data_IF_240131789867
#
_entry.id   IF_240131789867
#
_cell.length_a   1.000
_cell.length_b   1.000
_cell.length_c   1.000
_cell.angle_alpha   90.00
_cell.angle_beta   90.00
_cell.angle_gamma   90.00
#
_symmetry.space_group_name_H-M   'P 1'
#
loop_
_entity.id
_entity.type
_entity.pdbx_description
1 polymer ?
#
# COMPACT_ATOMS: atom_id res chain seq x y z
N UNK A 1 21.09 5.84 13.49
CA UNK A 1 22.11 5.60 14.36
C UNK A 1 22.09 4.02 15.10
N UNK A 2 20.69 4.00 15.65
CA UNK A 2 20.35 2.86 16.45
C UNK A 2 20.38 1.70 15.18
N UNK A 3 18.88 2.40 14.41
CA UNK A 3 18.30 1.55 13.32
C UNK A 3 19.66 0.97 12.75
N UNK A 4 20.06 1.51 12.00
CA UNK A 4 21.36 1.24 11.12
C UNK A 4 22.37 0.21 11.90
N UNK A 5 22.76 0.29 13.49
CA UNK A 5 23.66 -0.85 13.64
C UNK A 5 22.70 -1.71 14.33
N UNK A 6 21.16 -1.91 14.50
CA UNK A 6 20.62 -3.20 14.58
C UNK A 6 20.92 -3.80 13.79
N UNK A 7 20.52 -3.14 12.51
CA UNK A 7 20.21 -4.09 11.54
C UNK A 7 21.46 -4.87 11.01
N UNK A 8 22.89 -3.90 11.20
CA UNK A 8 23.77 -4.26 10.93
C UNK A 8 24.53 -5.69 11.41
N UNK A 9 23.96 -5.51 13.33
CA UNK A 9 23.86 -6.92 14.03
C UNK A 9 23.25 -7.88 14.04
N UNK A 10 22.32 -7.72 12.88
CA UNK A 10 21.11 -8.39 12.64
C UNK A 10 21.95 -9.63 11.27
N UNK A 11 22.44 -8.47 10.35
CA UNK A 11 22.74 -9.08 9.22
C UNK A 11 24.03 -9.81 9.04
N UNK A 12 24.80 -9.60 10.11
CA UNK A 12 26.06 -9.14 10.29
C UNK A 12 26.66 -10.94 9.93
N UNK A 13 26.10 -12.32 10.17
CA UNK A 13 26.09 -13.72 9.70
C UNK A 13 25.75 -13.49 8.54
N UNK A 14 25.17 -12.68 8.08
CA UNK A 14 25.17 -13.01 6.48
C UNK A 14 25.67 -12.01 5.47
N UNK A 15 26.20 -10.90 6.36
CA UNK A 15 27.02 -10.34 4.98
C UNK A 15 27.75 -9.59 6.14
N UNK A 16 28.70 -10.55 6.34
CA UNK A 16 30.19 -10.10 7.64
C UNK A 16 31.01 -8.71 7.31
N UNK A 17 31.26 -8.87 6.00
CA UNK A 17 32.36 -7.87 5.19
C UNK A 17 32.03 -6.50 5.29
N UNK A 18 30.52 -5.63 5.21
CA UNK A 18 29.93 -4.69 4.82
C UNK A 18 29.25 -4.86 5.91
N UNK A 19 29.01 -5.71 7.32
CA UNK A 19 28.71 -5.29 8.37
C UNK A 19 29.54 -4.35 9.22
N UNK A 20 31.11 -5.49 8.85
CA UNK A 20 31.53 -5.04 9.90
C UNK A 20 32.24 -3.58 9.49
N UNK A 21 32.23 -3.28 8.43
CA UNK A 21 32.84 -1.89 8.11
C UNK A 21 31.82 -0.51 8.07
N UNK A 22 30.75 -0.57 8.42
CA UNK A 22 29.66 -0.24 8.73
C UNK A 22 30.11 -0.07 10.19
N UNK A 23 29.85 -1.04 11.29
CA UNK A 23 30.35 -0.99 12.60
C UNK A 23 31.56 -0.10 12.78
N UNK A 24 32.56 -0.23 11.99
CA UNK A 24 34.16 0.02 12.55
C UNK A 24 33.83 2.17 12.25
N UNK A 25 32.69 2.26 11.32
CA UNK A 25 32.94 3.70 11.33
C UNK A 25 31.52 4.44 11.95
N UNK A 26 30.52 4.02 12.31
CA UNK A 26 29.85 3.99 13.32
C UNK A 26 29.94 4.04 14.61
N UNK A 27 30.49 2.74 14.95
CA UNK A 27 30.52 2.66 16.49
C UNK A 27 31.93 2.87 16.91
N UNK A 28 32.89 2.02 16.47
CA UNK A 28 34.11 2.14 16.86
C UNK A 28 35.05 3.35 16.71
N UNK A 29 34.55 3.88 15.89
CA UNK A 29 35.41 5.47 15.96
C UNK A 29 34.51 6.22 16.34
N UNK A 30 33.64 6.16 17.09
CA UNK A 30 33.05 7.06 18.02
C UNK A 30 33.27 6.52 19.40
N UNK A 31 33.14 5.42 19.81
CA UNK A 31 33.03 4.68 21.43
C UNK A 31 34.69 3.54 20.90
N UNK A 32 36.08 4.27 21.13
CA UNK A 32 36.68 3.18 21.48
C UNK A 32 36.81 2.15 22.90
N UNK A 33 35.73 2.13 23.40
CA UNK A 33 35.23 0.96 24.39
C UNK A 33 34.56 0.09 23.99
N UNK A 34 33.61 0.14 23.01
CA UNK A 34 32.93 -0.49 22.07
C UNK A 34 33.84 -2.24 21.88
N UNK A 35 33.01 -3.33 21.22
CA UNK A 35 34.00 -4.86 21.22
C UNK A 35 34.49 -4.08 19.37
N UNK A 36 35.55 -5.07 19.84
CA UNK A 36 36.62 -4.35 18.36
C UNK A 36 36.01 -5.15 17.41
N UNK A 37 34.75 -5.88 17.09
CA UNK A 37 34.25 -6.13 15.81
C UNK A 37 32.92 -5.99 16.43
N UNK A 38 31.82 -6.34 15.11
CA UNK A 38 30.42 -6.42 15.35
C UNK A 38 30.10 -7.77 15.20
N UNK A 39 30.88 -8.68 15.19
CA UNK A 39 30.71 -10.14 15.20
C UNK A 39 31.09 -10.57 16.79
N UNK A 40 31.94 -9.78 17.68
CA UNK A 40 31.84 -9.67 19.05
C UNK A 40 30.67 -9.09 19.92
N UNK A 41 30.26 -8.50 19.02
CA UNK A 41 28.57 -8.16 19.76
C UNK A 41 27.41 -9.01 20.07
N UNK A 42 26.76 -8.97 21.01
CA UNK A 42 25.52 -9.88 21.67
C UNK A 42 24.42 -9.70 19.91
N UNK A 43 23.84 -10.34 19.80
CA UNK A 43 22.70 -10.16 18.78
C UNK A 43 21.67 -9.49 19.53
N UNK A 44 20.78 -8.76 18.76
CA UNK A 44 20.08 -7.18 19.13
C UNK A 44 18.58 -8.18 19.86
N UNK A 45 18.40 -7.58 21.20
CA UNK A 45 16.85 -7.82 21.32
C UNK A 45 15.93 -7.50 21.49
N UNK A 46 14.70 -8.01 21.64
CA UNK A 46 13.44 -7.13 20.60
C UNK A 46 13.19 -6.20 22.29
N UNK A 47 12.86 -5.06 21.92
CA UNK A 47 12.30 -4.04 22.78
C UNK A 47 10.99 -4.11 22.67
N UNK A 48 10.43 -4.41 23.39
CA UNK A 48 8.55 -4.73 22.90
C UNK A 48 7.93 -3.12 23.32
N UNK A 49 8.65 -2.28 24.29
CA UNK A 49 8.45 -0.88 24.53
C UNK A 49 8.26 -0.02 23.44
N UNK A 50 8.88 -0.36 22.10
CA UNK A 50 9.30 0.55 21.74
C UNK A 50 8.28 -0.16 20.17
N UNK A 51 7.80 -1.15 20.62
CA UNK A 51 6.83 -1.67 19.01
C UNK A 51 5.76 -0.98 19.53
N UNK A 52 4.70 0.06 18.75
CA UNK A 52 3.56 1.11 18.13
C UNK A 52 3.03 0.17 17.39
N UNK A 53 2.20 -0.95 18.09
CA UNK A 53 1.55 -1.52 16.73
C UNK A 53 0.18 -0.62 16.04
N UNK A 54 -0.03 0.74 16.37
CA UNK A 54 -1.08 1.41 15.99
C UNK A 54 -0.11 2.26 14.74
N UNK A 55 1.00 2.52 15.31
CA UNK A 55 2.10 3.44 14.10
C UNK A 55 2.38 2.12 13.43
N UNK A 56 2.48 1.08 13.25
CA UNK A 56 2.80 -0.28 11.76
C UNK A 56 1.65 -0.06 11.08
N UNK A 57 0.43 -0.45 11.92
CA UNK A 57 -0.68 -0.53 10.99
C UNK A 57 -1.25 0.77 10.28
N UNK A 58 -0.93 2.21 10.93
CA UNK A 58 -0.87 3.27 10.10
C UNK A 58 0.16 3.09 8.90
N UNK A 59 1.23 2.74 9.33
CA UNK A 59 2.70 2.99 8.18
C UNK A 59 2.27 1.61 7.09
N UNK A 60 1.70 0.62 7.30
CA UNK A 60 1.41 -0.51 6.38
C UNK A 60 -0.33 0.17 5.23
N UNK A 61 -1.29 0.88 6.03
CA UNK A 61 -2.19 1.39 5.04
C UNK A 61 -0.99 2.39 4.18
N UNK A 62 -0.54 3.46 4.58
CA UNK A 62 0.23 4.07 3.75
C UNK A 62 1.07 3.52 2.85
N UNK A 63 1.90 2.52 3.14
CA UNK A 63 2.08 1.51 1.94
C UNK A 63 1.55 0.91 0.80
N UNK A 64 0.57 0.70 1.59
CA UNK A 64 -0.76 -0.02 0.36
C UNK A 64 -1.26 1.28 -0.48
N UNK A 65 -1.59 2.54 0.16
CA UNK A 65 -1.96 3.59 -0.91
C UNK A 65 -1.02 3.98 -1.43
N UNK A 66 0.07 4.42 -1.29
CA UNK A 66 1.25 4.22 -1.95
C UNK A 66 1.31 3.44 -3.25
N UNK A 67 1.55 2.20 -3.42
CA UNK A 67 1.67 1.17 -3.96
C UNK A 67 0.34 0.99 -4.46
N UNK A 68 -1.09 1.51 -4.69
CA UNK A 68 -1.92 1.67 -5.20
C UNK A 68 -2.15 2.97 -6.33
N UNK A 69 -1.29 4.04 -5.83
CA UNK A 69 -1.51 5.35 -6.38
C UNK A 69 -0.01 5.75 -7.80
N UNK A 70 0.62 4.17 -7.08
CA UNK A 70 2.16 4.06 -8.20
C UNK A 70 1.35 3.46 -9.27
N UNK A 71 0.22 2.48 -8.90
CA UNK A 71 -0.38 1.77 -9.95
C UNK A 71 -1.12 2.30 -10.74
N UNK A 72 -2.41 3.14 -10.14
CA UNK A 72 -2.69 4.00 -11.05
C UNK A 72 -2.13 5.16 -11.56
N UNK A 73 -1.02 5.76 -11.72
CA UNK A 73 -0.62 6.21 -12.53
C UNK A 73 0.60 5.82 -13.51
N UNK A 74 0.79 4.22 -13.28
CA UNK A 74 1.49 3.72 -14.24
C UNK A 74 0.09 3.49 -15.43
N UNK A 75 -1.18 2.94 -14.81
CA UNK A 75 -2.37 2.54 -15.67
C UNK A 75 -2.80 4.17 -16.48
N UNK A 76 -2.68 4.95 -16.16
CA UNK A 76 -2.86 6.08 -16.65
C UNK A 76 -1.93 6.82 -17.42
N UNK A 77 -0.28 6.19 -17.39
CA UNK A 77 1.11 6.07 -18.26
C UNK A 77 1.60 8.17 -17.65
N UNK A 78 1.07 8.04 -16.40
CA UNK A 78 1.73 9.56 -15.44
C UNK A 78 3.24 9.26 -14.86
N UNK A 79 4.08 9.82 -15.49
CA UNK A 79 5.16 9.79 -14.65
C UNK A 79 5.44 10.36 -13.05
N UNK A 80 6.14 9.25 -12.40
CA UNK A 80 5.79 9.82 -11.00
C UNK A 80 6.26 11.59 -10.79
N UNK A 81 7.53 12.00 -11.36
CA UNK A 81 7.98 13.39 -11.38
C UNK A 81 6.71 14.23 -12.08
N UNK A 82 5.82 14.26 -12.28
CA UNK A 82 4.70 14.89 -12.80
C UNK A 82 3.86 15.11 -12.00
N UNK A 83 3.91 16.13 -11.50
CA UNK A 83 2.82 16.97 -10.08
C UNK A 83 1.21 16.28 -10.74
N UNK A 84 0.92 15.54 -9.50
CA UNK A 84 -1.13 15.91 -9.80
C UNK A 84 -1.57 16.80 -8.69
N UNK A 85 -2.58 17.38 -8.94
CA UNK A 85 -3.08 18.62 -7.95
C UNK A 85 -4.07 17.56 -7.15
N UNK A 86 -5.12 16.93 -7.48
CA UNK A 86 -5.50 15.87 -6.32
C UNK A 86 -5.62 14.55 -6.70
N UNK A 87 -5.18 13.47 -4.94
CA UNK A 87 -5.50 12.45 -5.27
C UNK A 87 -7.04 12.05 -3.94
N UNK A 88 -8.08 11.34 -5.14
CA UNK A 88 -8.73 10.98 -3.82
C UNK A 88 -8.95 9.49 -3.37
N UNK A 89 -9.30 9.59 -2.31
CA UNK A 89 -9.23 7.74 -1.13
C UNK A 89 -10.59 7.27 -0.89
N UNK A 90 -10.89 6.17 -1.34
CA UNK A 90 -11.66 5.47 -0.84
C UNK A 90 -11.28 4.20 -0.20
N UNK A 91 -11.14 4.54 1.73
CA UNK A 91 -10.77 3.41 2.62
C UNK A 91 -11.85 3.64 3.63
N UNK A 92 -11.98 2.44 4.22
CA UNK A 92 -12.64 1.88 5.53
C UNK A 92 -11.90 2.56 6.67
N UNK A 93 -10.70 3.37 6.36
CA UNK A 93 -10.22 3.97 7.72
C UNK A 93 -9.87 5.22 7.50
N UNK A 94 -9.73 6.37 8.38
CA UNK A 94 -8.90 7.80 7.90
C UNK A 94 -7.54 7.78 8.73
N UNK A 95 -6.61 8.56 7.41
CA UNK A 95 -4.82 8.71 8.32
C UNK A 95 -5.17 9.97 8.61
N UNK A 96 -4.32 10.73 10.05
CA UNK A 96 -3.79 11.61 10.26
C UNK A 96 -3.18 12.65 9.69
N UNK A 97 -3.08 13.77 9.09
CA UNK A 97 -2.40 14.41 8.35
C UNK A 97 -1.07 14.30 7.96
N UNK A 98 -0.20 14.09 9.29
CA UNK A 98 0.81 13.62 8.38
C UNK A 98 1.61 12.44 7.99
N UNK A 99 0.30 11.11 8.15
CA UNK A 99 0.76 10.40 7.04
C UNK A 99 -0.35 10.24 5.70
N UNK A 100 -1.02 11.52 5.67
CA UNK A 100 -1.14 11.54 4.04
C UNK A 100 -0.26 12.96 3.46
N UNK A 101 0.48 13.83 4.03
CA UNK A 101 1.68 14.05 3.56
C UNK A 101 2.49 13.21 3.06
N UNK A 102 3.37 12.15 4.10
CA UNK A 102 3.82 11.15 3.39
C UNK A 102 3.08 10.16 1.83
N UNK A 103 2.10 10.52 2.06
CA UNK A 103 1.59 9.88 1.13
C UNK A 103 1.66 10.03 -0.60
N UNK A 104 1.70 12.26 -0.18
CA UNK A 104 1.30 13.16 -1.45
C UNK A 104 2.86 13.33 -1.50
N UNK A 105 3.97 13.09 -0.69
CA UNK A 105 5.09 13.22 -1.37
C UNK A 105 5.39 11.97 -2.24
N UNK A 106 5.25 10.75 -1.42
CA UNK A 106 5.58 9.84 -2.39
C UNK A 106 5.27 9.92 -3.85
N UNK A 107 4.03 10.17 -4.08
CA UNK A 107 3.03 10.29 -5.65
C UNK A 107 3.38 11.44 -5.95
N UNK A 108 4.01 12.69 -5.26
CA UNK A 108 4.25 13.96 -5.76
C UNK A 108 2.68 14.15 -6.08
N UNK A 109 1.82 14.24 -5.10
CA UNK A 109 0.21 14.81 -5.13
C UNK A 109 0.29 15.91 -4.24
N UNK A 110 -0.78 16.96 -4.73
CA UNK A 110 -0.61 18.46 -4.39
C UNK A 110 -1.43 18.15 -2.64
N UNK A 111 -2.38 17.50 -2.87
CA UNK A 111 -3.47 17.20 -1.92
C UNK A 111 -4.26 15.79 -1.81
N UNK A 112 -4.61 15.07 -1.08
CA UNK A 112 -5.10 14.30 -0.84
C UNK A 112 -6.20 13.83 -0.11
N UNK A 113 -7.48 13.54 -0.35
CA UNK A 113 -8.58 13.68 0.25
C UNK A 113 -9.26 12.02 0.50
N UNK A 114 -9.63 11.86 1.37
CA UNK A 114 -10.25 10.93 1.74
C UNK A 114 -12.06 11.39 1.18
N UNK A 115 -12.16 10.11 0.86
CA UNK A 115 -14.46 10.50 0.55
C UNK A 115 -14.56 8.55 0.48
N UNK A 116 -16.27 8.95 1.20
CA UNK A 116 -16.84 7.79 1.20
C UNK A 116 -17.43 7.74 -0.23
N UNK A 117 -17.69 8.79 -0.96
CA UNK A 117 -18.39 8.50 -2.24
C UNK A 117 -17.67 9.65 -3.56
N UNK A 118 -17.29 7.95 -4.44
CA UNK A 118 -16.77 7.79 -5.14
C UNK A 118 -17.47 8.32 -6.87
N UNK A 119 -19.11 8.15 -6.73
CA UNK A 119 -19.27 7.62 -8.09
C UNK A 119 -19.29 8.57 -8.79
N UNK A 120 -18.34 9.78 -8.53
CA UNK A 120 -18.40 10.81 -9.66
C UNK A 120 -17.12 10.41 -10.13
N UNK A 121 -16.59 9.43 -9.60
CA UNK A 121 -15.00 9.01 -10.36
C UNK A 121 -14.49 7.66 -10.72
N UNK A 122 -15.84 6.73 -10.69
CA UNK A 122 -16.26 5.50 -10.58
C UNK A 122 -17.17 5.63 -11.50
N UNK A 123 -16.89 4.56 -12.76
CA UNK A 123 -18.31 4.09 -13.57
C UNK A 123 -17.84 2.46 -13.58
N UNK A 124 -18.84 1.29 -13.18
CA UNK A 124 -19.01 0.38 -13.50
C UNK A 124 -19.44 -0.17 -15.23
N UNK A 125 -19.11 -1.27 -15.60
CA UNK A 125 -19.61 -1.97 -16.53
C UNK A 125 -19.77 -3.46 -16.31
N UNK A 126 -20.45 -4.23 -16.85
CA UNK A 126 -21.16 -5.69 -16.52
C UNK A 126 -20.83 -6.61 -17.56
N UNK A 127 -20.54 -7.34 -17.52
CA UNK A 127 -19.64 -8.68 -18.71
C UNK A 127 -20.27 -9.82 -17.82
N UNK A 128 -21.09 -10.32 -18.71
CA UNK A 128 -21.40 -12.17 -18.51
C UNK A 128 -19.92 -12.55 -18.30
N UNK A 129 -20.08 -13.94 -17.02
CA UNK A 129 -18.96 -14.94 -16.89
C UNK A 129 -19.61 -15.75 -17.62
N UNK A 130 -18.91 -16.06 -19.15
CA UNK A 130 -19.10 -16.56 -20.13
C UNK A 130 -18.83 -18.65 -19.44
N UNK A 131 -18.40 -18.47 -18.89
CA UNK A 131 -18.06 -20.11 -18.04
C UNK A 131 -19.29 -20.36 -18.03
N UNK A 132 -19.91 -19.85 -16.92
CA UNK A 132 -21.04 -20.11 -16.09
C UNK A 132 -22.44 -19.84 -16.61
N UNK A 133 -22.86 -19.09 -17.37
CA UNK A 133 -23.97 -18.57 -18.30
C UNK A 133 -23.74 -19.12 -19.67
N UNK A 134 -22.39 -19.50 -20.17
CA UNK A 134 -22.62 -19.97 -21.37
C UNK A 134 -23.39 -21.44 -21.70
N UNK A 135 -22.96 -22.34 -20.60
CA UNK A 135 -24.30 -23.31 -20.50
C UNK A 135 -24.86 -24.03 -20.35
N UNK A 136 -25.39 -22.71 -19.52
CA UNK A 136 -27.04 -22.47 -18.84
C UNK A 136 -27.84 -21.46 -20.11
N UNK A 137 -27.17 -20.23 -20.77
CA UNK A 137 -28.27 -19.78 -21.27
C UNK A 137 -27.24 -18.98 -22.43
N UNK A 138 -26.68 -20.21 -22.88
CA UNK A 138 -26.28 -20.24 -24.31
C UNK A 138 -27.25 -18.95 -25.52
N UNK A 139 -28.20 -19.36 -25.73
CA UNK A 139 -28.75 -18.79 -26.96
C UNK A 139 -29.49 -17.57 -26.62
N UNK A 140 -29.45 -16.84 -25.17
CA UNK A 140 -30.11 -16.25 -24.55
C UNK A 140 -28.70 -14.87 -24.39
N UNK A 141 -27.31 -15.80 -24.70
CA UNK A 141 -26.27 -14.50 -24.62
C UNK A 141 -26.33 -13.08 -25.08
N UNK A 142 -26.80 -13.13 -26.14
CA UNK A 142 -26.86 -11.33 -27.12
C UNK A 142 -27.69 -10.76 -26.14
N UNK A 143 -29.38 -11.26 -25.79
CA UNK A 143 -29.83 -10.71 -25.00
C UNK A 143 -29.31 -10.06 -23.52
N UNK A 144 -28.67 -10.76 -22.94
CA UNK A 144 -28.21 -10.56 -22.00
C UNK A 144 -26.96 -9.95 -21.99
N UNK A 145 -25.95 -9.70 -22.75
CA UNK A 145 -24.98 -8.36 -22.94
C UNK A 145 -25.62 -6.85 -23.32
N UNK A 146 -26.59 -7.49 -24.01
CA UNK A 146 -27.59 -5.98 -24.59
C UNK A 146 -28.27 -5.43 -23.24
N UNK A 147 -28.64 -6.23 -22.14
CA UNK A 147 -29.04 -5.80 -21.25
C UNK A 147 -28.38 -5.09 -20.39
N UNK A 148 -27.27 -5.97 -20.36
CA UNK A 148 -26.03 -5.39 -19.09
C UNK A 148 -25.52 -4.13 -19.46
N UNK A 149 -25.40 -3.82 -21.15
CA UNK A 149 -24.96 -2.95 -21.63
C UNK A 149 -26.01 -1.35 -21.67
N UNK A 150 -27.09 -1.64 -21.04
CA UNK A 150 -28.11 -0.84 -21.25
C UNK A 150 -28.04 -0.68 -19.58
N UNK A 151 -27.46 -1.43 -18.69
CA UNK A 151 -27.64 -1.08 -17.17
C UNK A 151 -26.79 0.05 -16.81
N UNK A 152 -27.39 1.32 -15.96
CA UNK A 152 -26.37 1.99 -15.19
C UNK A 152 -25.84 1.09 -14.12
N UNK A 153 -24.39 1.27 -14.70
CA UNK A 153 -23.19 0.42 -14.06
C UNK A 153 -23.43 0.97 -12.38
N UNK A 154 -23.16 2.10 -11.73
CA UNK A 154 -23.30 2.43 -10.71
C UNK A 154 -25.02 1.92 -9.74
N UNK A 155 -25.86 2.07 -10.57
CA UNK A 155 -26.96 1.90 -9.99
C UNK A 155 -27.51 0.61 -9.95
N UNK A 156 -26.71 -0.36 -10.53
CA UNK A 156 -26.69 -1.85 -10.15
C UNK A 156 -25.79 -2.33 -9.50
N UNK A 157 -24.32 -1.66 -9.48
CA UNK A 157 -23.45 -2.18 -8.17
C UNK A 157 -24.12 -1.57 -6.90
N UNK A 158 -24.86 -0.68 -6.57
CA UNK A 158 -25.56 -0.13 -5.31
C UNK A 158 -26.36 -1.14 -5.29
N UNK A 159 -27.13 -1.55 -6.04
CA UNK A 159 -28.18 -3.24 -5.43
C UNK A 159 -27.82 -4.10 -5.13
N UNK A 160 -26.11 -4.30 -6.04
CA UNK A 160 -25.84 -5.76 -5.66
C UNK A 160 -25.10 -5.77 -4.20
N UNK A 161 -24.72 -4.57 -3.56
CA UNK A 161 -23.81 -4.44 -2.33
C UNK A 161 -25.31 -4.33 -1.60
N UNK A 162 -26.51 -3.68 -1.38
CA UNK A 162 -27.37 -4.06 -0.37
C UNK A 162 -28.00 -5.48 -0.12
N UNK A 163 -27.75 -6.64 -1.87
CA UNK A 163 -28.23 -7.61 -1.47
C UNK A 163 -27.05 -8.42 -0.80
N UNK A 164 -26.22 -8.22 -0.56
CA UNK A 164 -24.45 -8.62 0.15
C UNK A 164 -24.62 -8.51 1.72
N UNK A 165 -25.11 -7.40 1.87
CA UNK A 165 -25.59 -6.82 3.41
C UNK A 165 -26.33 -8.04 4.36
N UNK A 166 -27.71 -8.32 3.59
CA UNK A 166 -28.65 -8.77 3.89
C UNK A 166 -28.65 -10.49 4.25
N UNK A 167 -27.58 -10.73 3.61
CA UNK A 167 -26.90 -12.42 3.93
C UNK A 167 -25.92 -12.55 4.68
#
# INVERSE_FOLDING_TARGET
YTALVTVSKVAAPMIPFMTEEIYQNLVKSVDASAPESIHLCDYPEVQNELIDEKLEADMDNVLNLVVMGRACRNASNIKNRQPIGQMFVKAGFDLPEFYQEIVADELNVKNVKFTDDVRDFTSYSFKPQLKTVGPKYGKMLGGIKAALDQLDGNAAMDRSEEHTSEL
#
